data_IF_538998261678
#
_entry.id   IF_538998261678
#
_cell.length_a   1.000
_cell.length_b   1.000
_cell.length_c   1.000
_cell.angle_alpha   90.00
_cell.angle_beta   90.00
_cell.angle_gamma   90.00
#
_symmetry.space_group_name_H-M   'P 1'
#
loop_
_entity.id
_entity.type
_entity.pdbx_description
1 polymer ?
#
# COMPACT_ATOMS: atom_id res chain seq x y z
N UNK A 1 7.32 -15.20 3.68
CA UNK A 1 8.36 -13.93 3.69
C UNK A 1 9.27 -13.20 2.57
N UNK A 2 8.43 -12.37 1.62
CA UNK A 2 9.33 -12.02 0.44
C UNK A 2 10.43 -11.84 0.23
N UNK A 3 11.62 -12.64 1.09
CA UNK A 3 12.88 -12.52 1.35
C UNK A 3 13.63 -12.80 -0.58
N UNK A 4 14.42 -11.46 -0.40
CA UNK A 4 15.08 -11.46 -2.39
C UNK A 4 13.08 -11.27 -3.12
N UNK A 5 12.39 -11.05 -2.65
CA UNK A 5 11.53 -10.55 -3.83
C UNK A 5 11.07 -8.88 -3.69
N UNK A 6 10.68 -8.67 -4.38
CA UNK A 6 9.85 -7.09 -5.01
C UNK A 6 8.27 -7.72 -4.74
N UNK A 7 7.33 -7.25 -4.31
CA UNK A 7 5.69 -7.10 -4.49
C UNK A 7 5.49 -5.68 -5.41
N UNK A 8 4.61 -5.49 -6.50
CA UNK A 8 4.30 -4.59 -7.47
C UNK A 8 2.86 -4.39 -6.62
N UNK A 9 1.93 -3.34 -6.18
CA UNK A 9 1.30 -2.97 -6.33
C UNK A 9 0.21 -2.31 -6.62
N UNK A 10 -0.76 -1.95 -7.59
CA UNK A 10 -1.14 -0.80 -8.43
C UNK A 10 -2.15 -0.14 -7.43
N UNK A 11 -1.96 1.46 -7.21
CA UNK A 11 -2.15 2.26 -7.04
C UNK A 11 -3.42 3.32 -7.45
N UNK A 12 -4.78 2.76 -7.85
CA UNK A 12 -5.67 3.37 -8.42
C UNK A 12 -5.88 5.06 -7.70
N UNK A 13 -5.80 6.04 -8.32
CA UNK A 13 -6.45 7.62 -8.11
C UNK A 13 -8.03 7.13 -8.75
N UNK A 14 -8.62 7.65 -7.70
CA UNK A 14 -10.80 7.82 -7.47
C UNK A 14 -11.01 8.90 -8.17
N UNK A 15 -11.87 9.30 -9.04
CA UNK A 15 -12.34 10.97 -8.85
C UNK A 15 -12.15 11.45 -8.09
N UNK A 16 -12.87 10.96 -6.88
CA UNK A 16 -13.00 11.70 -5.38
C UNK A 16 -11.42 12.41 -4.68
N UNK A 17 -10.54 12.05 -5.46
CA UNK A 17 -9.16 12.35 -5.23
C UNK A 17 -8.57 11.27 -3.98
N UNK A 18 -8.94 10.17 -3.94
CA UNK A 18 -8.58 9.38 -3.05
C UNK A 18 -7.70 8.05 -3.88
N UNK A 19 -7.18 7.67 -2.63
CA UNK A 19 -6.18 6.37 -3.47
C UNK A 19 -6.49 5.10 -2.98
N UNK A 20 -6.74 3.97 -3.81
CA UNK A 20 -6.82 2.49 -3.50
C UNK A 20 -5.97 1.93 -3.58
N UNK A 21 -5.63 0.79 -3.33
CA UNK A 21 -4.60 -0.33 -3.87
C UNK A 21 -5.60 -1.71 -4.42
N UNK A 22 -5.26 -1.32 -6.03
CA UNK A 22 -6.22 -2.44 -6.40
C UNK A 22 -6.37 -3.83 -5.90
N UNK A 23 -7.89 -4.20 -5.96
CA UNK A 23 -8.29 -5.75 -5.13
C UNK A 23 -8.29 -5.67 -3.06
N UNK A 24 -7.70 -4.29 -3.57
CA UNK A 24 -8.32 -3.88 -1.55
C UNK A 24 -9.74 -3.22 -1.28
N UNK A 25 -10.20 -3.15 0.37
CA UNK A 25 -11.59 -2.91 0.23
C UNK A 25 -11.24 -1.12 0.89
N UNK A 26 -10.52 -0.34 0.93
CA UNK A 26 -9.84 0.66 1.58
C UNK A 26 -9.04 1.74 0.76
N UNK A 27 -9.79 2.92 0.25
CA UNK A 27 -9.26 4.01 -0.07
C UNK A 27 -8.91 4.69 0.85
N UNK A 28 -8.28 5.85 0.54
CA UNK A 28 -6.96 6.59 1.75
C UNK A 28 -6.64 7.75 0.59
N UNK A 29 -7.15 9.25 1.99
CA UNK A 29 -7.01 10.70 1.64
C UNK A 29 -6.06 10.96 0.94
N UNK A 30 -4.51 10.10 0.90
CA UNK A 30 -3.44 10.82 0.49
C UNK A 30 -2.76 9.33 0.12
N UNK A 31 -1.43 9.41 -0.68
CA UNK A 31 -0.34 8.34 -0.31
C UNK A 31 0.29 8.10 0.78
N UNK A 32 0.45 9.27 1.25
CA UNK A 32 1.15 9.73 3.10
C UNK A 32 0.12 8.64 3.91
N UNK A 33 -1.05 8.89 3.80
CA UNK A 33 -2.29 8.14 4.66
C UNK A 33 -2.18 6.97 4.42
N UNK A 34 -2.37 6.15 2.87
CA UNK A 34 -2.03 4.70 2.64
C UNK A 34 -0.49 4.13 3.15
N UNK A 35 0.15 4.71 3.22
CA UNK A 35 1.81 4.56 3.57
C UNK A 35 1.62 3.93 5.12
N UNK A 36 1.12 4.76 5.57
CA UNK A 36 0.71 4.92 7.27
C UNK A 36 0.19 4.22 7.36
N UNK A 37 -0.79 3.63 7.05
CA UNK A 37 -2.14 2.50 7.40
C UNK A 37 -1.20 1.40 7.00
N UNK A 38 -0.46 0.99 5.95
CA UNK A 38 0.06 -0.46 5.89
C UNK A 38 1.18 -0.24 6.56
N UNK A 39 1.69 0.69 7.35
CA UNK A 39 2.83 0.49 8.36
C UNK A 39 2.40 -0.48 9.20
N UNK A 40 1.14 -0.61 9.56
CA UNK A 40 0.51 -1.55 10.80
C UNK A 40 -0.06 -2.52 10.49
N UNK A 41 -1.20 -2.59 8.95
CA UNK A 41 -1.80 -3.55 8.37
C UNK A 41 -1.01 -3.84 6.97
N UNK A 42 -1.47 -5.33 6.98
CA UNK A 42 -0.84 -5.93 6.25
C UNK A 42 -1.73 -5.83 4.27
N UNK A 43 -0.82 -5.68 3.62
CA UNK A 43 -1.73 -5.64 2.28
C UNK A 43 -1.90 -7.06 1.48
N UNK A 44 -3.26 -7.39 0.87
CA UNK A 44 -3.30 -8.63 0.69
C UNK A 44 -2.75 -8.34 -0.73
N UNK A 45 -2.63 -10.39 -0.88
CA UNK A 45 -3.28 -11.23 -0.65
C UNK A 45 -2.26 -11.71 0.37
N UNK A 46 -0.92 -10.91 0.73
CA UNK A 46 0.46 -11.47 1.62
C UNK A 46 0.29 -11.34 2.98
N UNK A 47 -0.34 -9.80 3.41
CA UNK A 47 -0.35 -9.58 4.54
C UNK A 47 0.69 -8.98 5.45
N UNK A 48 1.64 -8.73 3.79
CA UNK A 48 3.02 -8.28 4.64
C UNK A 48 2.97 -6.06 4.87
N UNK A 49 3.50 -6.10 6.31
CA UNK A 49 3.37 -4.76 6.34
C UNK A 49 4.56 -3.90 6.00
N UNK A 50 4.59 -2.33 5.45
CA UNK A 50 5.36 -1.50 5.19
C UNK A 50 6.80 -1.07 6.11
N UNK A 51 8.01 -1.60 6.29
CA UNK A 51 8.51 -1.42 7.45
C UNK A 51 9.59 0.17 6.92
N UNK A 52 10.13 0.28 6.44
CA UNK A 52 11.55 1.21 6.22
C UNK A 52 11.56 1.67 4.61
N UNK A 53 11.10 2.60 4.36
CA UNK A 53 11.49 3.39 3.36
C UNK A 53 12.43 2.86 2.22
N UNK A 54 12.60 2.59 1.41
CA UNK A 54 13.89 2.76 0.28
C UNK A 54 14.31 4.59 0.00
N UNK A 55 15.39 4.46 0.29
CA UNK A 55 16.23 5.71 -0.35
C UNK A 55 16.01 6.46 -2.05
N UNK A 56 16.55 7.31 -2.42
CA UNK A 56 16.02 7.99 -3.32
C UNK A 56 16.65 7.62 -4.33
#
# INVERSE_FOLDING_TARGET
RGQGRCRHYMIQAQPNARYIILGEHQAHASLTALVRYHQTVGIQPFMEILTVPCGQ
#
